data_IF_836006860777
#
_entry.id   IF_836006860777
#
_cell.length_a   1.000
_cell.length_b   1.000
_cell.length_c   1.000
_cell.angle_alpha   90.00
_cell.angle_beta   90.00
_cell.angle_gamma   90.00
#
_symmetry.space_group_name_H-M   'P 1'
#
loop_
_entity.id
_entity.type
_entity.pdbx_description
1 polymer ?
#
# COMPACT_ATOMS: atom_id res chain seq x y z
N UNK A 1 -29.79 -17.71 -11.91
CA UNK A 1 -28.76 -16.60 -12.88
C UNK A 1 -26.93 -16.14 -11.88
N UNK A 2 -26.21 -16.54 -12.85
CA UNK A 2 -24.80 -16.41 -11.92
C UNK A 2 -24.46 -15.11 -11.98
N UNK A 3 -23.47 -14.95 -11.17
CA UNK A 3 -22.52 -13.43 -11.06
C UNK A 3 -21.82 -13.13 -12.58
N UNK A 4 -21.54 -11.73 -12.90
CA UNK A 4 -21.26 -12.25 -14.33
C UNK A 4 -19.35 -12.46 -14.08
N UNK A 5 -18.90 -12.72 -13.06
CA UNK A 5 -17.64 -13.51 -12.88
C UNK A 5 -17.48 -14.84 -12.45
N UNK A 6 -18.71 -15.35 -12.04
CA UNK A 6 -18.48 -17.02 -11.97
C UNK A 6 -18.45 -18.06 -12.79
N UNK A 7 -17.82 -18.78 -12.26
CA UNK A 7 -17.58 -19.80 -13.80
C UNK A 7 -18.56 -21.04 -13.39
N UNK A 8 -18.77 -21.40 -14.57
CA UNK A 8 -20.55 -22.62 -14.83
C UNK A 8 -20.06 -23.97 -13.99
N UNK A 9 -18.94 -24.10 -14.05
CA UNK A 9 -18.54 -25.24 -12.55
C UNK A 9 -17.93 -24.48 -11.52
N UNK A 10 -18.22 -23.97 -10.57
CA UNK A 10 -17.51 -23.70 -9.50
C UNK A 10 -16.51 -24.43 -8.73
N UNK A 11 -16.57 -26.07 -9.11
CA UNK A 11 -15.86 -26.59 -8.17
C UNK A 11 -14.63 -27.20 -9.05
N UNK A 12 -14.46 -27.17 -10.64
CA UNK A 12 -13.78 -27.18 -11.55
C UNK A 12 -12.61 -25.95 -11.58
N UNK A 13 -13.32 -24.70 -11.67
CA UNK A 13 -12.59 -23.36 -12.33
C UNK A 13 -13.35 -22.74 -11.20
N UNK A 14 -12.27 -21.73 -10.69
CA UNK A 14 -12.60 -20.28 -9.95
C UNK A 14 -13.44 -19.12 -10.39
N UNK A 15 -13.26 -19.07 -11.38
CA UNK A 15 -13.75 -17.47 -12.39
C UNK A 15 -14.27 -18.28 -14.07
N UNK A 16 -14.98 -17.74 -14.87
CA UNK A 16 -14.87 -17.24 -15.79
C UNK A 16 -14.17 -16.24 -16.77
N UNK A 17 -14.02 -16.46 -17.84
CA UNK A 17 -13.03 -15.65 -18.66
C UNK A 17 -12.85 -14.37 -18.38
N UNK A 18 -14.38 -13.95 -18.63
CA UNK A 18 -14.54 -12.40 -18.04
C UNK A 18 -14.04 -12.20 -16.38
N UNK A 19 -14.59 -12.73 -15.84
CA UNK A 19 -13.77 -12.68 -14.40
C UNK A 19 -12.36 -12.62 -14.16
N UNK A 20 -11.57 -13.45 -14.75
CA UNK A 20 -9.88 -13.53 -15.31
C UNK A 20 -9.53 -12.08 -16.06
N UNK A 21 -9.91 -11.71 -16.32
CA UNK A 21 -10.08 -10.24 -17.70
C UNK A 21 -10.18 -9.13 -16.57
N UNK A 22 -11.30 -9.43 -15.66
CA UNK A 22 -11.79 -7.69 -14.89
C UNK A 22 -10.34 -8.00 -13.47
N UNK A 23 -10.05 -9.14 -13.12
CA UNK A 23 -9.03 -9.26 -12.01
C UNK A 23 -7.78 -8.76 -12.36
N UNK A 24 -7.05 -9.47 -13.33
CA UNK A 24 -5.79 -9.02 -14.02
C UNK A 24 -5.57 -7.51 -14.65
N UNK A 25 -7.12 -7.26 -14.90
CA UNK A 25 -7.07 -5.51 -15.05
C UNK A 25 -7.25 -5.14 -14.16
N UNK A 26 -7.24 -5.10 -13.26
CA UNK A 26 -7.56 -4.25 -11.49
C UNK A 26 -5.76 -4.63 -11.16
N UNK A 27 -5.63 -5.85 -11.36
CA UNK A 27 -3.58 -5.96 -10.81
C UNK A 27 -3.39 -5.25 -11.64
N UNK A 28 -2.84 -5.09 -12.87
CA UNK A 28 -2.12 -4.53 -13.74
C UNK A 28 -1.98 -3.07 -13.40
N UNK A 29 -3.10 -2.40 -13.73
CA UNK A 29 -3.38 -1.28 -13.57
C UNK A 29 -3.50 -0.45 -12.08
N UNK A 30 -3.12 -1.16 -10.83
CA UNK A 30 -2.94 -1.19 -9.74
C UNK A 30 -2.57 0.45 -9.40
N UNK A 31 -1.23 0.28 -10.02
CA UNK A 31 -0.53 1.66 -9.76
C UNK A 31 -0.81 3.22 -9.79
N UNK A 32 -1.97 2.72 -10.92
CA UNK A 32 -2.64 4.14 -11.00
C UNK A 32 -4.32 4.41 -10.52
N UNK A 33 -4.46 3.39 -10.06
CA UNK A 33 -5.92 2.62 -9.19
C UNK A 33 -5.64 3.55 -7.73
N UNK A 34 -4.25 3.01 -7.63
CA UNK A 34 -3.94 3.44 -5.95
C UNK A 34 -3.62 4.63 -5.40
N UNK A 35 -3.43 6.03 -6.24
CA UNK A 35 -3.75 7.28 -5.93
C UNK A 35 -5.11 7.40 -5.96
N UNK A 36 -6.26 6.99 -5.78
CA UNK A 36 -7.76 7.23 -5.82
C UNK A 36 -7.97 6.61 -3.98
N UNK A 37 -7.19 5.39 -3.96
CA UNK A 37 -7.91 4.29 -2.86
C UNK A 37 -7.20 4.83 -1.71
N UNK A 38 -5.64 5.26 -2.00
CA UNK A 38 -4.93 5.66 -0.84
C UNK A 38 -4.27 6.71 -0.92
N UNK A 39 -5.29 7.99 -0.96
CA UNK A 39 -4.67 9.52 -0.98
C UNK A 39 -4.42 10.49 0.23
N UNK A 40 -4.47 9.85 1.47
CA UNK A 40 -4.07 10.44 2.78
C UNK A 40 -2.79 9.60 3.49
N UNK A 41 -2.40 10.81 3.91
CA UNK A 41 -1.55 10.21 5.36
C UNK A 41 -1.68 8.67 6.05
N UNK A 42 -2.99 8.52 6.25
CA UNK A 42 -3.18 7.79 7.50
C UNK A 42 -3.66 6.49 6.37
N UNK A 43 -4.07 6.40 5.41
CA UNK A 43 -3.95 5.42 4.47
C UNK A 43 -2.90 4.25 4.74
N UNK A 44 -1.45 4.82 4.59
CA UNK A 44 -0.73 3.83 4.90
C UNK A 44 -0.33 3.35 6.52
N UNK A 45 -0.82 3.97 6.84
CA UNK A 45 -1.09 3.39 8.37
C UNK A 45 -1.31 2.13 8.46
N UNK A 46 -2.18 1.71 7.88
CA UNK A 46 -3.10 0.20 7.56
C UNK A 46 -2.38 -0.91 6.81
N UNK A 47 -1.35 -0.12 5.67
CA UNK A 47 -0.91 -0.66 4.79
C UNK A 47 0.58 -1.40 5.36
N UNK A 48 0.84 -2.17 6.22
CA UNK A 48 1.88 -2.21 6.49
C UNK A 48 1.51 -3.62 7.59
N UNK A 49 2.88 -4.49 7.91
CA UNK A 49 3.01 -5.72 8.77
C UNK A 49 2.02 -5.20 10.29
N UNK A 50 1.53 -6.59 10.60
CA UNK A 50 0.88 -6.53 12.24
C UNK A 50 -0.78 -5.91 11.52
N UNK A 51 -1.06 -5.71 10.28
CA UNK A 51 -2.54 -5.76 9.54
C UNK A 51 -3.28 -5.66 8.95
N UNK A 52 -3.87 -7.02 8.76
CA UNK A 52 -4.44 -7.76 8.20
C UNK A 52 -4.80 -6.86 6.97
N UNK A 53 -3.92 -6.06 5.79
CA UNK A 53 -3.68 -5.18 5.30
C UNK A 53 -2.90 -5.49 3.44
N UNK A 54 -3.56 -5.42 2.48
CA UNK A 54 -2.70 -5.80 1.12
C UNK A 54 -1.58 -4.48 1.32
N UNK A 55 -0.38 -5.22 1.32
CA UNK A 55 1.49 -4.60 1.17
C UNK A 55 1.52 -4.80 -0.44
N UNK A 56 1.08 -6.11 -1.10
CA UNK A 56 1.47 -5.89 -2.20
C UNK A 56 0.72 -6.19 -3.38
N UNK A 57 0.45 -5.92 -4.53
CA UNK A 57 0.03 -6.58 -5.66
C UNK A 57 -0.60 -7.41 -6.48
N UNK A 58 -1.27 -8.44 -5.16
CA UNK A 58 -1.29 -9.74 -5.32
C UNK A 58 -2.65 -10.16 -4.53
N UNK A 59 -2.92 -11.18 -5.47
CA UNK A 59 -4.53 -12.23 -5.41
C UNK A 59 -4.21 -13.34 -4.78
N UNK A 60 -5.37 -14.04 -4.44
CA UNK A 60 -5.65 -15.38 -3.92
C UNK A 60 -6.63 -16.06 -4.44
N UNK A 61 -6.86 -17.20 -4.84
CA UNK A 61 -7.70 -17.94 -5.21
C UNK A 61 -8.12 -19.10 -4.37
N UNK A 62 -7.36 -19.49 -3.47
CA UNK A 62 -7.70 -20.79 -2.46
C UNK A 62 -6.93 -22.04 -2.80
N UNK A 63 -6.29 -23.38 -2.50
CA UNK A 63 -5.98 -24.48 -2.54
C UNK A 63 -6.44 -25.08 -3.93
N UNK A 64 -7.56 -24.86 -4.04
CA UNK A 64 -8.11 -25.68 -5.39
C UNK A 64 -9.39 -24.84 -5.46
N UNK A 65 -10.03 -24.73 -7.04
CA UNK A 65 -11.60 -24.19 -6.95
C UNK A 65 -12.35 -24.52 -5.97
N UNK A 66 -12.72 -25.95 -5.26
CA UNK A 66 -13.58 -26.11 -4.37
C UNK A 66 -13.14 -25.57 -3.11
N UNK A 67 -12.45 -24.66 -2.73
CA UNK A 67 -11.83 -24.61 -1.00
C UNK A 67 -11.09 -23.28 -1.76
N UNK A 68 -12.38 -21.99 -0.96
CA UNK A 68 -11.80 -20.75 -1.12
C UNK A 68 -10.99 -19.93 -0.64
N UNK A 69 -10.22 -19.13 -0.91
CA UNK A 69 -9.10 -18.47 -0.55
C UNK A 69 -9.57 -17.95 1.17
N UNK A 70 -9.01 -17.89 2.24
CA UNK A 70 -9.44 -17.08 3.40
C UNK A 70 -8.27 -16.17 3.62
N UNK A 71 -6.96 -16.05 2.76
CA UNK A 71 -5.73 -15.11 3.19
C UNK A 71 -6.37 -13.48 2.69
N UNK A 72 -6.01 -13.15 3.81
CA UNK A 72 -6.49 -11.46 4.04
C UNK A 72 -5.29 -10.42 3.70
N UNK A 73 -4.37 -10.91 3.55
CA UNK A 73 -3.00 -10.07 3.40
C UNK A 73 -3.06 -9.84 1.76
N UNK A 74 -3.76 -9.93 1.21
CA UNK A 74 -3.89 -9.72 -0.63
C UNK A 74 -4.59 -8.25 -0.43
N UNK A 75 -4.20 -7.92 -2.23
CA UNK A 75 -4.92 -6.84 -2.77
C UNK A 75 -6.59 -6.96 -3.29
N UNK A 76 -6.60 -7.63 -4.16
CA UNK A 76 -7.60 -8.28 -4.43
C UNK A 76 -7.91 -9.45 -4.21
N UNK A 77 -9.14 -9.55 -3.14
CA UNK A 77 -9.64 -11.02 -3.16
C UNK A 77 -10.76 -11.47 -3.68
N UNK A 78 -10.56 -12.65 -4.10
CA UNK A 78 -11.78 -13.61 -5.10
C UNK A 78 -12.44 -14.05 -4.09
N UNK A 79 -13.97 -13.41 -4.08
CA UNK A 79 -14.99 -13.96 -2.49
C UNK A 79 -15.47 -14.95 -3.47
N UNK A 80 -15.85 -16.22 -3.01
CA UNK A 80 -16.61 -17.40 -3.58
C UNK A 80 -17.20 -17.85 -2.48
N UNK A 81 -18.65 -17.86 -2.98
CA UNK A 81 -19.85 -18.97 -2.18
C UNK A 81 -19.92 -20.06 -2.98
N UNK A 82 -19.37 -21.72 -2.65
CA UNK A 82 -19.80 -22.26 -3.75
C UNK A 82 -21.52 -23.00 -3.61
N UNK A 83 -22.15 -22.57 -2.66
CA UNK A 83 -23.73 -23.01 -2.67
C UNK A 83 -24.41 -21.55 -3.26
N UNK A 84 -23.91 -20.46 -3.33
CA UNK A 84 -24.74 -19.15 -3.81
C UNK A 84 -23.34 -18.61 -5.00
N UNK A 85 -23.53 -18.77 -6.30
CA UNK A 85 -22.44 -18.43 -7.22
C UNK A 85 -23.01 -16.58 -7.38
N UNK A 86 -24.12 -16.05 -6.84
CA UNK A 86 -24.39 -14.43 -6.89
C UNK A 86 -23.47 -13.95 -6.35
N UNK A 87 -23.10 -14.44 -5.46
CA UNK A 87 -22.06 -14.17 -4.17
C UNK A 87 -20.37 -13.67 -4.74
N UNK A 88 -20.33 -14.84 -5.80
CA UNK A 88 -19.19 -14.50 -6.75
C UNK A 88 -18.57 -12.73 -6.90
N UNK A 89 -17.85 -12.08 -6.46
CA UNK A 89 -17.59 -10.88 -6.30
C UNK A 89 -15.59 -10.46 -5.85
N UNK A 90 -15.25 -9.45 -6.16
CA UNK A 90 -14.50 -8.93 -5.83
C UNK A 90 -13.72 -7.96 -4.51
N UNK A 91 -13.21 -8.10 -3.76
CA UNK A 91 -12.78 -7.60 -2.96
C UNK A 91 -11.44 -6.68 -2.87
N UNK A 92 -11.88 -5.38 -3.13
CA UNK A 92 -10.44 -4.42 -2.91
C UNK A 92 -10.02 -4.14 -1.44
N UNK A 93 -9.19 -4.49 -1.10
CA UNK A 93 -8.59 -4.09 0.31
C UNK A 93 -7.99 -3.13 0.61
N UNK A 94 -7.31 -2.06 0.11
CA UNK A 94 -6.59 -0.73 0.48
C UNK A 94 -7.19 -0.03 0.35
N UNK A 95 -8.67 0.27 0.01
CA UNK A 95 -9.51 0.98 0.23
C UNK A 95 -9.77 1.71 1.32
N UNK A 96 -9.37 2.79 1.47
CA UNK A 96 -9.18 4.18 2.96
C UNK A 96 -10.66 4.81 2.84
N UNK A 97 -11.31 4.88 4.09
CA UNK A 97 -12.52 5.54 4.21
C UNK A 97 -12.73 6.74 3.64
N UNK A 98 -11.85 7.42 3.87
CA UNK A 98 -11.55 8.97 2.89
C UNK A 98 -11.73 9.29 1.43
N UNK A 99 -11.44 7.39 0.77
CA UNK A 99 -11.60 7.82 -0.60
C UNK A 99 -13.28 8.53 -1.35
N UNK A 100 -12.63 8.88 -2.66
CA UNK A 100 -13.82 9.34 -3.07
C UNK A 100 -14.50 8.16 -4.03
N UNK A 101 -15.26 7.38 -3.51
CA UNK A 101 -15.46 6.46 -3.95
C UNK A 101 -15.96 6.04 -5.35
N UNK A 102 -16.68 7.83 -6.36
CA UNK A 102 -16.83 8.16 -7.38
C UNK A 102 -15.70 7.53 -8.58
N UNK A 103 -14.39 8.41 -7.78
CA UNK A 103 -13.33 8.20 -8.86
C UNK A 103 -12.21 6.89 -8.73
N UNK A 104 -12.69 5.86 -7.33
CA UNK A 104 -12.29 4.22 -7.33
C UNK A 104 -13.14 3.80 -8.29
N UNK A 105 -14.59 4.05 -8.14
CA UNK A 105 -15.29 3.18 -9.03
C UNK A 105 -14.86 3.19 -10.60
N UNK A 106 -14.73 4.46 -10.95
CA UNK A 106 -14.21 4.53 -12.16
C UNK A 106 -13.21 4.19 -12.94
N UNK A 107 -12.24 4.41 -11.93
CA UNK A 107 -10.76 4.24 -12.62
C UNK A 107 -10.69 2.21 -12.01
N UNK A 108 -11.24 1.46 -11.14
CA UNK A 108 -11.74 0.11 -10.82
C UNK A 108 -12.45 -0.53 -12.23
N UNK A 109 -13.29 0.45 -12.95
CA UNK A 109 -13.98 -0.33 -14.53
C UNK A 109 -13.75 -0.05 -14.96
N UNK A 110 -12.73 0.90 -15.62
CA UNK A 110 -11.58 1.32 -16.30
C UNK A 110 -10.41 0.24 -16.73
N UNK A 111 -10.34 0.09 -15.99
CA UNK A 111 -8.87 -1.23 -15.55
C UNK A 111 -9.66 -2.71 -15.45
N UNK A 112 -10.97 -2.65 -15.13
CA UNK A 112 -11.83 -4.38 -15.25
C UNK A 112 -11.88 -4.21 -17.20
N UNK A 113 -12.70 -3.20 -17.44
CA UNK A 113 -12.71 -3.10 -18.75
C UNK A 113 -11.16 -3.36 -19.87
N UNK A 114 -10.44 -2.59 -19.43
CA UNK A 114 -8.78 -3.38 -20.32
C UNK A 114 -8.55 -4.73 -20.64
N UNK A 115 -8.75 -5.28 -18.82
CA UNK A 115 -8.36 -6.40 -18.80
C UNK A 115 -9.14 -7.44 -19.61
N UNK A 116 -10.52 -6.92 -19.57
CA UNK A 116 -11.37 -8.06 -20.41
C UNK A 116 -11.26 -7.68 -21.92
N UNK A 117 -10.77 -6.66 -22.01
CA UNK A 117 -10.83 -6.29 -23.58
C UNK A 117 -9.16 -6.97 -24.04
N UNK A 118 -8.13 -7.20 -23.40
CA UNK A 118 -7.09 -7.50 -23.30
C UNK A 118 -6.46 -8.92 -23.74
N UNK A 119 -7.40 -9.52 -22.79
CA UNK A 119 -7.25 -10.59 -22.40
C UNK A 119 -8.45 -11.52 -23.47
N UNK A 120 -9.78 -10.84 -24.17
CA UNK A 120 -10.60 -11.63 -24.74
C UNK A 120 -10.25 -12.29 -26.07
N UNK A 121 -10.35 -13.99 -26.10
CA UNK A 121 -9.88 -14.88 -26.82
C UNK A 121 -8.94 -15.63 -26.21
N UNK A 122 -8.38 -15.72 -24.83
CA UNK A 122 -7.84 -16.84 -23.97
C UNK A 122 -8.95 -17.46 -23.42
N UNK A 123 -8.13 -18.65 -23.47
CA UNK A 123 -8.76 -19.72 -22.44
C UNK A 123 -8.86 -19.19 -21.04
N UNK A 124 -9.65 -20.00 -20.19
CA UNK A 124 -9.34 -19.70 -18.79
C UNK A 124 -7.95 -20.90 -18.01
N UNK A 125 -7.95 -21.37 -18.60
CA UNK A 125 -6.66 -22.18 -18.42
C UNK A 125 -5.21 -21.39 -18.39
N UNK A 126 -5.29 -20.51 -20.06
CA UNK A 126 -4.25 -19.38 -20.10
C UNK A 126 -4.12 -18.28 -19.05
N UNK A 127 -5.39 -17.91 -18.42
CA UNK A 127 -5.28 -16.80 -18.22
C UNK A 127 -4.84 -17.33 -16.35
N UNK A 128 -5.50 -18.70 -15.89
CA UNK A 128 -4.90 -18.99 -14.61
C UNK A 128 -3.10 -19.37 -14.74
N UNK A 129 -2.47 -19.57 -15.74
CA UNK A 129 -1.51 -19.67 -16.09
C UNK A 129 -0.69 -18.51 -15.74
N UNK A 130 -0.81 -17.54 -16.28
CA UNK A 130 -0.86 -16.19 -16.53
C UNK A 130 -0.40 -15.68 -14.89
N UNK A 131 -1.68 -15.65 -14.33
CA UNK A 131 -1.84 -15.29 -13.18
C UNK A 131 -0.87 -16.26 -11.72
N UNK A 132 -0.34 -17.00 -12.37
CA UNK A 132 0.08 -18.09 -11.47
C UNK A 132 1.97 -17.79 -11.35
N UNK A 133 2.17 -17.31 -12.82
CA UNK A 133 3.20 -16.94 -13.49
C UNK A 133 4.12 -16.38 -12.67
N UNK A 134 5.65 -16.77 -12.35
CA UNK A 134 6.85 -16.70 -11.55
C UNK A 134 7.20 -14.98 -11.98
N UNK A 135 7.85 -14.39 -11.45
CA UNK A 135 8.77 -13.16 -12.33
C UNK A 135 9.51 -13.55 -13.24
N UNK A 136 9.68 -13.12 -14.36
CA UNK A 136 10.45 -13.20 -15.75
C UNK A 136 9.80 -14.27 -16.67
N UNK A 137 8.68 -14.71 -16.26
CA UNK A 137 7.76 -15.39 -16.81
C UNK A 137 6.99 -14.46 -17.93
N UNK A 138 7.02 -14.79 -19.23
CA UNK A 138 6.55 -14.46 -20.16
C UNK A 138 4.84 -14.41 -20.12
N UNK A 139 3.80 -13.47 -20.53
CA UNK A 139 2.47 -12.95 -20.07
C UNK A 139 1.93 -12.73 -21.50
N UNK A 140 0.64 -12.63 -21.63
CA UNK A 140 -0.08 -11.77 -22.41
C UNK A 140 -0.09 -10.81 -22.34
N UNK A 141 -0.62 -10.44 -21.29
CA UNK A 141 -1.17 -8.96 -20.26
C UNK A 141 -0.53 -8.39 -19.09
N UNK A 142 -0.21 -9.66 -17.95
CA UNK A 142 0.56 -8.96 -16.67
C UNK A 142 2.17 -8.86 -16.92
N UNK A 143 2.47 -7.91 -16.28
CA UNK A 143 4.03 -7.45 -16.46
C UNK A 143 4.39 -8.61 -15.81
N UNK A 144 5.58 -8.66 -16.87
CA UNK A 144 6.67 -9.98 -16.77
C UNK A 144 7.95 -9.84 -15.14
N UNK A 145 8.04 -8.95 -14.57
CA UNK A 145 9.37 -8.72 -13.96
C UNK A 145 8.19 -9.10 -12.37
N UNK A 146 7.14 -9.38 -12.55
CA UNK A 146 6.45 -9.87 -11.18
C UNK A 146 5.41 -10.95 -11.16
N UNK A 147 5.52 -11.11 -10.13
CA UNK A 147 4.18 -12.69 -9.59
C UNK A 147 2.75 -11.31 -8.81
N UNK A 148 1.64 -12.29 -9.34
CA UNK A 148 0.57 -11.69 -8.82
C UNK A 148 -0.28 -12.52 -8.34
N UNK A 149 0.11 -13.31 -7.98
CA UNK A 149 -0.29 -14.49 -7.06
C UNK A 149 0.27 -15.02 -5.83
N UNK A 150 -0.58 -14.92 -4.63
CA UNK A 150 0.16 -15.86 -3.48
C UNK A 150 -0.99 -16.19 -2.77
N UNK A 151 -1.32 -17.65 -2.05
CA UNK A 151 -1.84 -18.41 -1.36
C UNK A 151 -1.64 -18.58 -0.14
N UNK A 152 -0.37 -17.68 0.17
CA UNK A 152 0.22 -17.71 1.71
C UNK A 152 -0.01 -16.49 1.83
N UNK A 153 0.13 -16.44 3.22
CA UNK A 153 0.23 -15.01 3.71
C UNK A 153 1.30 -14.43 3.48
N UNK A 154 1.19 -13.16 3.14
CA UNK A 154 2.79 -12.40 2.06
C UNK A 154 3.52 -11.69 3.60
N UNK A 155 3.30 -11.79 4.82
CA UNK A 155 3.86 -11.13 5.92
C UNK A 155 4.59 -12.31 6.78
N UNK A 156 3.89 -13.73 6.43
CA UNK A 156 4.74 -14.74 7.63
C UNK A 156 5.80 -15.13 6.41
N UNK A 157 5.22 -15.53 5.34
CA UNK A 157 6.33 -16.55 4.33
C UNK A 157 7.30 -15.68 3.57
N UNK A 158 7.17 -14.56 3.89
CA UNK A 158 8.06 -13.47 2.94
C UNK A 158 9.14 -12.32 3.62
N UNK A 159 10.36 -12.33 3.91
CA UNK A 159 10.55 -11.05 4.04
C UNK A 159 10.60 -9.42 3.39
N UNK A 160 10.76 -8.62 3.89
CA UNK A 160 9.95 -7.45 3.62
C UNK A 160 10.95 -6.95 1.62
N UNK A 161 12.23 -7.56 1.59
CA UNK A 161 13.01 -7.59 0.80
C UNK A 161 12.25 -8.54 -0.66
N UNK A 162 11.84 -9.77 -0.23
CA UNK A 162 11.43 -10.58 -1.24
C UNK A 162 10.09 -10.48 -1.71
N UNK A 163 9.51 -9.45 -1.23
CA UNK A 163 8.08 -9.12 -0.91
C UNK A 163 8.00 -8.36 -2.60
N UNK A 164 8.86 -7.38 -1.95
CA UNK A 164 9.32 -6.27 -3.13
C UNK A 164 9.92 -6.92 -4.64
N UNK A 165 10.41 -7.80 -4.25
CA UNK A 165 11.80 -8.57 -5.54
C UNK A 165 10.63 -9.27 -6.42
N UNK A 166 9.52 -9.63 -5.40
CA UNK A 166 8.49 -11.05 -6.02
C UNK A 166 7.45 -10.17 -6.69
N UNK A 167 6.95 -9.18 -5.75
CA UNK A 167 5.54 -8.58 -6.12
C UNK A 167 5.32 -7.54 -6.56
N UNK A 168 6.83 -6.74 -6.33
CA UNK A 168 6.81 -5.25 -6.36
C UNK A 168 6.66 -4.69 -5.19
N UNK A 169 7.51 -3.55 -4.72
CA UNK A 169 7.27 -2.27 -4.31
C UNK A 169 6.25 -1.45 -4.37
N UNK A 170 5.02 -1.73 -3.44
CA UNK A 170 3.99 -0.27 -3.45
C UNK A 170 4.46 0.73 -2.94
N UNK A 171 3.93 1.81 -3.17
CA UNK A 171 4.12 3.00 -2.93
C UNK A 171 4.22 3.75 -1.15
N UNK A 172 4.93 3.99 -0.65
CA UNK A 172 4.65 4.16 0.48
C UNK A 172 4.17 5.84 1.43
N UNK A 173 4.20 6.45 0.76
CA UNK A 173 3.59 8.14 1.01
C UNK A 173 2.67 8.30 -0.27
N UNK A 174 1.94 9.60 0.08
CA UNK A 174 0.76 10.13 -0.42
C UNK A 174 1.90 10.52 -1.79
N UNK A 175 2.90 11.24 -1.94
CA UNK A 175 3.76 11.89 -2.95
C UNK A 175 4.08 10.70 -3.79
N UNK A 176 4.58 9.67 -3.22
CA UNK A 176 5.05 8.49 -4.09
C UNK A 176 4.15 7.72 -4.63
N UNK A 177 2.47 7.83 -4.41
CA UNK A 177 1.31 6.95 -4.61
C UNK A 177 1.22 8.13 -6.00
N UNK A 178 0.81 9.42 -6.23
CA UNK A 178 0.42 10.49 -6.97
C UNK A 178 1.22 10.28 -8.12
N UNK A 179 3.27 9.78 -7.78
CA UNK A 179 3.44 9.55 -9.06
C UNK A 179 3.24 8.65 -9.97
N UNK A 180 2.16 7.68 -9.25
CA UNK A 180 2.19 6.50 -10.32
C UNK A 180 1.48 7.17 -12.00
N UNK A 181 0.90 7.98 -11.93
CA UNK A 181 0.18 8.72 -13.25
C UNK A 181 1.68 8.99 -14.17
N UNK A 182 2.28 9.56 -13.83
CA UNK A 182 3.77 9.90 -14.68
C UNK A 182 4.58 9.06 -14.87
N UNK A 183 4.71 8.13 -13.58
CA UNK A 183 5.51 6.75 -13.96
C UNK A 183 4.92 5.87 -14.75
N UNK A 184 3.85 5.41 -14.98
CA UNK A 184 2.64 4.76 -15.61
C UNK A 184 2.07 5.06 -17.04
N UNK A 185 2.39 5.97 -18.24
CA UNK A 185 1.58 6.41 -18.74
C UNK A 185 0.80 6.03 -19.63
N UNK A 186 1.23 4.28 -19.85
CA UNK A 186 -0.10 3.71 -20.85
C UNK A 186 -0.81 3.16 -19.71
N UNK A 187 -0.34 2.64 -18.60
CA UNK A 187 -1.67 2.98 -17.28
C UNK A 187 -2.74 3.75 -17.09
N UNK A 188 -1.96 5.08 -17.28
CA UNK A 188 -2.85 6.35 -17.04
C UNK A 188 -3.77 6.14 -18.22
N UNK A 189 -2.98 6.22 -19.33
CA UNK A 189 -3.85 6.06 -21.11
C UNK A 189 -5.13 5.24 -20.89
N UNK A 190 -5.40 3.92 -20.07
CA UNK A 190 -6.60 3.08 -19.43
C UNK A 190 -7.47 4.23 -19.07
N UNK A 191 -7.13 4.85 -17.60
CA UNK A 191 -7.87 5.75 -16.80
C UNK A 191 -8.75 6.92 -17.70
N UNK A 192 -8.34 7.43 -18.62
CA UNK A 192 -8.29 8.26 -19.63
C UNK A 192 -9.35 7.96 -20.58
N UNK A 193 -9.30 6.92 -21.14
CA UNK A 193 -9.84 6.24 -22.51
C UNK A 193 -11.35 6.57 -22.14
N UNK A 194 -11.72 7.03 -23.16
CA UNK A 194 -13.85 7.88 -23.00
C UNK A 194 -14.22 8.72 -22.55
N UNK A 195 -13.13 9.24 -22.01
CA UNK A 195 -13.04 10.81 -21.74
C UNK A 195 -13.81 10.80 -20.35
N UNK A 196 -13.84 9.24 -19.49
CA UNK A 196 -14.52 9.44 -18.18
C UNK A 196 -13.85 10.31 -17.15
N UNK A 197 -12.16 9.73 -17.12
CA UNK A 197 -11.29 10.41 -16.22
C UNK A 197 -10.53 11.61 -17.03
N UNK A 198 -10.61 12.51 -17.31
CA UNK A 198 -9.96 13.82 -18.11
C UNK A 198 -8.74 14.00 -17.53
N UNK A 199 -7.23 14.16 -18.42
CA UNK A 199 -6.39 14.47 -17.52
C UNK A 199 -6.50 15.78 -16.74
N UNK A 200 -7.10 16.51 -16.62
CA UNK A 200 -7.84 17.60 -16.02
C UNK A 200 -7.81 17.67 -14.43
N UNK A 201 -9.35 16.17 -14.20
CA UNK A 201 -9.24 15.65 -13.14
C UNK A 201 -8.00 15.13 -12.73
N UNK A 202 -7.30 13.71 -12.98
CA UNK A 202 -6.26 13.24 -12.62
C UNK A 202 -5.60 14.63 -12.11
N UNK A 203 -4.96 15.69 -12.40
CA UNK A 203 -4.06 16.86 -12.05
C UNK A 203 -4.54 17.63 -11.08
N UNK A 204 -6.10 18.12 -11.34
CA UNK A 204 -6.99 18.48 -9.92
C UNK A 204 -6.59 17.46 -8.75
N UNK A 205 -7.25 16.18 -8.93
CA UNK A 205 -6.89 15.48 -7.88
C UNK A 205 -5.47 15.49 -7.20
N UNK A 206 -4.79 15.21 -8.06
CA UNK A 206 -3.10 15.31 -7.47
C UNK A 206 -2.68 16.25 -6.77
N UNK A 207 -2.87 17.93 -6.98
CA UNK A 207 -2.94 18.91 -6.65
C UNK A 207 -3.52 19.16 -5.03
N UNK A 208 -4.90 18.65 -5.50
CA UNK A 208 -5.76 18.28 -3.98
C UNK A 208 -5.44 17.09 -3.21
N UNK A 209 -4.95 16.18 -3.55
CA UNK A 209 -3.77 15.42 -2.53
C UNK A 209 -2.88 15.75 -1.86
N UNK A 210 -1.99 16.17 -2.81
CA UNK A 210 -0.61 16.95 -2.32
C UNK A 210 -0.60 17.98 -1.36
N UNK A 211 -1.63 18.97 -1.45
CA UNK A 211 -1.82 19.92 -0.89
C UNK A 211 -2.46 19.46 0.66
N UNK A 212 -3.36 18.83 0.54
CA UNK A 212 -3.82 17.79 1.86
C UNK A 212 -2.41 17.14 2.45
N UNK A 213 -1.61 16.68 1.95
CA UNK A 213 -0.45 15.67 2.50
C UNK A 213 0.39 16.52 3.31
N UNK A 214 0.74 17.59 2.61
CA UNK A 214 1.41 18.84 3.01
C UNK A 214 1.10 19.14 4.06
N UNK A 215 -0.06 19.72 3.92
CA UNK A 215 -1.04 20.50 4.81
C UNK A 215 -1.22 19.69 6.64
N UNK A 216 -1.30 18.26 6.21
CA UNK A 216 -1.64 16.96 7.47
C UNK A 216 -0.12 17.00 7.91
N UNK A 217 0.88 16.82 7.20
CA UNK A 217 2.33 16.79 7.63
C UNK A 217 2.78 17.68 8.44
N UNK A 218 2.40 19.35 8.46
CA UNK A 218 3.03 20.51 9.30
C UNK A 218 2.26 20.73 10.33
N UNK A 219 0.73 20.17 9.63
CA UNK A 219 -0.27 21.00 11.26
C UNK A 219 -0.95 19.67 12.55
N UNK A 220 -0.66 18.58 11.88
CA UNK A 220 -1.01 17.38 12.83
C UNK A 220 0.32 16.50 12.89
N UNK A 221 0.77 15.94 12.04
CA UNK A 221 1.87 14.99 12.12
C UNK A 221 2.73 15.10 12.77
N UNK A 222 3.72 16.28 12.11
CA UNK A 222 4.64 16.49 12.74
C UNK A 222 4.57 17.46 14.35
N UNK A 223 3.65 17.97 14.83
CA UNK A 223 3.84 18.17 16.28
C UNK A 223 2.95 17.45 16.95
N UNK A 224 2.12 16.36 16.57
CA UNK A 224 2.30 15.01 17.50
C UNK A 224 3.23 14.46 17.49
N UNK A 225 4.28 14.22 17.06
CA UNK A 225 5.04 13.17 16.78
C UNK A 225 6.75 14.27 18.02
N UNK A 226 6.11 15.51 17.67
CA UNK A 226 7.21 16.68 18.69
C UNK A 226 6.55 16.25 20.04
N UNK A 227 5.52 16.16 20.43
CA UNK A 227 5.03 15.83 21.72
C UNK A 227 4.80 14.59 21.93
N UNK A 228 4.87 13.52 21.12
CA UNK A 228 5.75 12.44 22.04
C UNK A 228 7.06 12.64 22.21
N UNK A 229 8.10 12.99 21.24
CA UNK A 229 9.24 13.45 21.59
C UNK A 229 9.44 13.85 23.14
N UNK A 230 8.71 14.94 23.48
CA UNK A 230 8.98 15.42 24.29
C UNK A 230 8.10 14.98 25.90
N UNK A 231 7.33 14.12 25.43
CA UNK A 231 6.92 13.39 26.86
C UNK A 231 8.23 11.92 26.90
N UNK A 232 8.55 11.78 26.20
CA UNK A 232 9.52 10.58 26.12
C UNK A 232 11.10 10.91 27.17
N UNK A 233 10.78 11.18 28.15
CA UNK A 233 11.67 11.50 29.72
C UNK A 233 12.44 10.32 30.19
N UNK A 234 13.95 10.83 30.69
CA UNK A 234 14.13 10.21 31.92
C UNK A 234 13.15 9.66 33.26
N UNK A 235 13.36 8.61 33.67
CA UNK A 235 12.73 7.86 34.24
C UNK A 235 13.80 8.03 35.80
N UNK A 236 13.39 8.93 36.68
CA UNK A 236 14.17 8.97 38.10
C UNK A 236 13.84 7.54 38.78
N UNK A 237 15.03 6.70 38.79
CA UNK A 237 15.03 5.72 39.61
C UNK A 237 16.01 5.44 41.00
N UNK A 238 16.19 4.61 42.16
CA UNK A 238 17.53 4.71 42.99
C UNK A 238 18.09 3.70 42.81
N UNK A 239 17.28 2.78 41.68
CA UNK A 239 18.07 1.11 41.31
C UNK A 239 18.51 1.66 39.85
N UNK A 240 19.22 2.44 39.44
CA UNK A 240 19.80 2.94 37.96
C UNK A 240 20.68 1.41 37.68
N UNK A 241 20.93 1.01 36.65
CA UNK A 241 22.08 -0.09 36.08
C UNK A 241 22.99 0.55 34.65
N UNK A 242 24.04 0.26 34.70
CA UNK A 242 24.69 0.86 33.29
C UNK A 242 24.04 0.47 32.08
N UNK A 243 23.04 -0.28 31.82
CA UNK A 243 22.45 -1.02 30.99
C UNK A 243 20.94 0.31 30.80
N UNK A 244 20.83 0.82 31.77
CA UNK A 244 19.99 1.40 31.89
C UNK A 244 20.46 3.33 31.46
N UNK A 245 21.16 3.60 31.88
CA UNK A 245 21.89 4.46 30.90
C UNK A 245 22.55 4.17 30.03
N UNK A 246 22.76 3.61 29.38
CA UNK A 246 23.24 2.95 27.79
C UNK A 246 22.17 3.26 27.10
N UNK A 247 20.83 2.94 27.51
CA UNK A 247 19.58 2.80 26.55
C UNK A 247 19.01 4.28 26.57
N UNK A 248 19.13 4.70 28.06
CA UNK A 248 18.89 6.07 28.07
C UNK A 248 19.55 7.23 26.48
N UNK A 249 20.71 7.03 26.93
CA UNK A 249 21.61 7.62 25.90
C UNK A 249 21.04 7.52 24.49
N UNK A 250 21.23 6.25 24.02
CA UNK A 250 20.24 6.38 22.58
C UNK A 250 18.83 7.01 22.54
N UNK A 251 17.99 6.84 23.51
CA UNK A 251 16.89 7.48 23.36
C UNK A 251 16.99 8.76 23.60
N UNK A 252 17.80 9.82 23.89
CA UNK A 252 18.42 10.97 24.24
C UNK A 252 19.13 11.18 22.80
N UNK A 253 19.70 11.05 22.25
CA UNK A 253 20.45 11.00 21.09
C UNK A 253 19.23 11.15 19.72
N UNK A 254 18.32 10.13 19.92
CA UNK A 254 17.20 9.93 19.41
C UNK A 254 16.07 11.79 18.97
N UNK A 255 16.45 11.83 20.38
CA UNK A 255 15.15 12.80 20.66
C UNK A 255 15.79 13.91 19.88
N UNK A 256 17.30 14.40 20.44
CA UNK A 256 17.74 15.37 19.93
C UNK A 256 17.79 15.36 17.93
N UNK A 257 18.12 14.21 17.29
CA UNK A 257 17.58 14.00 15.99
C UNK A 257 16.71 14.36 15.78
N UNK A 258 15.47 13.91 15.88
CA UNK A 258 13.95 14.14 15.66
C UNK A 258 13.78 15.32 15.87
N UNK A 259 14.14 15.88 16.80
CA UNK A 259 13.44 17.47 17.46
C UNK A 259 14.13 18.90 17.69
N UNK A 260 15.18 18.33 17.32
CA UNK A 260 15.80 19.66 18.32
C UNK A 260 17.11 20.27 17.42
N UNK A 261 17.00 20.99 16.42
CA UNK A 261 18.09 22.00 16.32
C UNK A 261 19.25 22.17 16.92
N UNK A 262 20.13 22.00 16.46
CA UNK A 262 21.83 22.43 17.17
C UNK A 262 22.48 23.58 15.79
N UNK A 263 23.53 24.23 16.70
CA UNK A 263 23.94 24.87 15.58
C UNK A 263 24.85 24.76 14.48
N UNK A 264 24.99 23.51 14.17
CA UNK A 264 25.64 22.67 12.95
C UNK A 264 24.39 21.79 12.75
N UNK A 265 23.37 21.26 13.15
CA UNK A 265 22.80 20.53 12.59
C UNK A 265 21.60 20.40 12.38
N UNK A 266 20.57 20.41 11.72
CA UNK A 266 18.94 20.77 12.05
C UNK A 266 18.41 19.37 12.25
N UNK A 267 17.38 19.31 13.25
CA UNK A 267 16.82 17.88 13.11
C UNK A 267 15.64 17.78 11.87
N UNK A 268 15.65 16.35 12.34
CA UNK A 268 14.55 15.70 11.50
C UNK A 268 13.19 16.54 10.78
N UNK A 269 12.66 16.86 12.32
CA UNK A 269 11.46 17.76 11.82
C UNK A 269 11.41 19.12 11.09
N UNK A 270 12.54 19.46 11.22
CA UNK A 270 12.98 20.79 10.89
C UNK A 270 13.04 20.93 9.44
N UNK A 271 14.31 19.54 8.78
CA UNK A 271 14.45 19.24 7.37
C UNK A 271 13.15 18.86 6.91
N UNK A 272 12.06 18.16 7.32
CA UNK A 272 10.49 17.58 6.50
C UNK A 272 9.79 19.05 6.43
N UNK A 273 10.10 19.77 7.50
CA UNK A 273 9.11 21.31 7.15
C UNK A 273 9.50 21.85 5.88
N UNK A 274 11.26 22.10 6.15
CA UNK A 274 11.87 23.38 5.04
C UNK A 274 11.41 22.67 3.78
N UNK A 275 11.28 21.27 3.37
CA UNK A 275 11.36 20.49 2.02
C UNK A 275 10.27 20.65 1.54
N UNK A 276 8.90 20.29 2.29
CA UNK A 276 7.69 20.68 2.65
C UNK A 276 7.16 22.17 1.95
N UNK A 277 7.68 22.57 2.67
CA UNK A 277 7.71 24.59 2.44
C UNK A 277 8.15 25.03 1.18
N UNK A 278 9.25 24.18 0.37
CA UNK A 278 9.90 24.96 -0.13
C UNK A 278 8.94 24.05 -1.78
N UNK A 279 8.64 22.96 -1.18
CA UNK A 279 8.13 21.96 -2.07
C UNK A 279 9.03 21.18 -3.04
N UNK A 280 10.03 20.84 -2.39
CA UNK A 280 10.74 19.78 -2.34
C UNK A 280 10.17 18.37 -2.39
N UNK A 281 8.91 17.66 -2.62
CA UNK A 281 8.04 16.62 -2.02
C UNK A 281 8.86 15.36 -1.78
N UNK A 282 10.17 15.18 -3.36
CA UNK A 282 10.87 14.22 -3.10
C UNK A 282 11.52 13.55 -2.03
N UNK A 283 12.37 14.44 -1.42
CA UNK A 283 13.24 15.00 -0.51
C UNK A 283 12.16 14.91 0.86
N UNK A 284 11.00 15.43 1.44
CA UNK A 284 9.86 15.43 1.77
C UNK A 284 9.81 14.11 2.26
N UNK A 285 9.26 13.05 1.25
CA UNK A 285 8.59 12.15 0.98
C UNK A 285 9.96 10.98 1.82
N UNK A 286 11.28 10.73 1.21
CA UNK A 286 12.55 10.45 2.01
C UNK A 286 12.17 10.47 3.62
N UNK A 287 12.17 11.79 4.34
CA UNK A 287 11.96 12.58 5.44
C UNK A 287 10.91 11.83 6.09
N UNK A 288 9.79 11.96 5.67
CA UNK A 288 8.85 11.51 6.13
C UNK A 288 8.50 10.09 6.71
N UNK A 289 9.36 8.89 5.36
CA UNK A 289 9.57 8.07 6.09
C UNK A 289 10.28 7.08 6.94
N UNK A 290 11.66 7.98 6.95
CA UNK A 290 12.53 8.39 7.76
C UNK A 290 11.87 8.43 9.33
N UNK A 291 11.23 9.60 9.35
CA UNK A 291 10.63 10.06 10.49
C UNK A 291 9.59 8.90 11.27
N UNK A 292 8.92 8.08 10.69
CA UNK A 292 8.27 6.97 10.97
C UNK A 292 9.62 6.03 11.61
N UNK A 293 9.93 5.44 10.58
CA UNK A 293 11.25 4.31 11.52
C UNK A 293 11.83 5.37 12.67
N UNK A 294 12.13 6.26 12.85
CA UNK A 294 12.98 6.60 13.85
C UNK A 294 11.82 7.02 15.23
N UNK A 295 10.68 7.24 14.83
CA UNK A 295 9.46 7.19 16.10
C UNK A 295 9.04 5.60 16.18
N UNK A 296 9.29 4.71 15.48
CA UNK A 296 8.95 3.68 16.07
C UNK A 296 10.40 3.02 16.96
N UNK A 297 11.34 3.19 16.45
CA UNK A 297 12.60 2.68 17.35
C UNK A 297 12.73 3.72 18.44
N UNK A 298 12.01 5.04 18.15
CA UNK A 298 12.02 5.36 19.88
C UNK A 298 11.05 4.99 20.78
N UNK A 299 9.89 4.82 20.26
CA UNK A 299 8.73 4.06 21.07
C UNK A 299 9.34 2.78 21.77
N UNK A 300 9.85 1.91 20.70
CA UNK A 300 10.48 0.36 20.97
C UNK A 300 11.64 0.42 22.28
N UNK A 301 12.50 1.40 22.22
CA UNK A 301 13.78 1.97 22.67
C UNK A 301 13.02 2.26 24.38
N UNK A 302 12.03 3.18 24.01
CA UNK A 302 11.52 3.66 25.40
C UNK A 302 10.62 2.62 26.42
N UNK A 303 9.92 1.76 25.35
CA UNK A 303 8.89 0.78 26.24
C UNK A 303 10.11 -0.21 26.56
N UNK A 304 10.76 -0.80 26.27
CA UNK A 304 12.28 -1.41 26.75
C UNK A 304 13.05 -0.70 27.78
N UNK A 305 13.11 0.79 27.88
CA UNK A 305 13.82 1.18 29.31
C UNK A 305 12.77 1.17 30.17
N UNK A 306 11.69 1.62 29.92
CA UNK A 306 10.44 1.44 31.13
C UNK A 306 10.06 0.05 32.02
N UNK A 307 10.45 -0.79 30.83
CA UNK A 307 10.41 -2.13 31.20
C UNK A 307 11.57 -2.73 32.67
N UNK A 308 12.61 -2.26 32.22
CA UNK A 308 13.81 -2.62 32.85
C UNK A 308 14.18 -1.32 34.24
N UNK A 309 13.49 -0.26 34.23
CA UNK A 309 14.00 0.52 35.11
C UNK A 309 12.83 0.49 36.87
N UNK A 310 12.34 -0.14 36.28
CA UNK A 310 10.84 -0.25 37.41
C UNK A 310 11.87 -1.28 38.40
#
# INVERSE_FOLDING_TARGET
>A
RHSLFAADDQHKDYMNGVGYGALMGLLKNYEVINPFVSATNDSFNRLKPGFEAPVCVVTSFGASPAIPSRNRTVLVSLIRDLKNPLATRFELRSTNPYTNTYLVIAACYLAILDGIKKTAGCTTKQLLAELSKQPGEAGVYLETDRAYRSEEDVFEHYTAEERDARFGRPPATVWENMLGFDLYPDKTAVLTAGSTLRPQIIESFCTGALLRWRTELISRIIPENRNIVRRTMEIKSDFVTDQDVYTWNKIHDLRIYLAKDTIDEKALFSLLIKALTEGDYATASALQLEMYAKMEELKELYDSYKKNII
#
